data_IF_155655575768
#
_entry.id   IF_155655575768
#
_cell.length_a   1.000
_cell.length_b   1.000
_cell.length_c   1.000
_cell.angle_alpha   90.00
_cell.angle_beta   90.00
_cell.angle_gamma   90.00
#
_symmetry.space_group_name_H-M   'P 1'
#
loop_
_entity.id
_entity.type
_entity.pdbx_description
1 polymer ?
#
# COMPACT_ATOMS: atom_id res chain seq x y z
N UNK A 1 17.96 5.70 -2.82
CA UNK A 1 16.85 5.35 -3.66
C UNK A 1 17.33 4.65 -5.30
N UNK A 2 17.53 3.60 -5.50
CA UNK A 2 18.13 3.15 -6.74
C UNK A 2 17.71 3.90 -8.11
N UNK A 3 16.38 3.70 -8.12
CA UNK A 3 15.90 4.45 -9.31
C UNK A 3 15.83 5.82 -9.30
N UNK A 4 16.02 6.44 -10.53
CA UNK A 4 15.71 8.26 -10.84
C UNK A 4 14.75 8.21 -12.03
N UNK A 5 13.96 9.49 -11.75
CA UNK A 5 13.28 10.18 -13.08
C UNK A 5 13.44 9.62 -14.22
N UNK A 6 12.54 9.08 -15.16
CA UNK A 6 12.42 8.08 -15.98
C UNK A 6 13.39 7.17 -16.26
N UNK A 7 14.08 6.50 -15.09
CA UNK A 7 14.20 4.56 -15.08
C UNK A 7 13.02 4.11 -15.10
N UNK A 8 12.89 2.79 -15.98
CA UNK A 8 12.76 1.81 -16.04
C UNK A 8 12.39 0.57 -14.64
N UNK A 9 11.06 0.19 -14.26
CA UNK A 9 11.07 -1.10 -13.40
C UNK A 9 10.34 -1.84 -14.00
N UNK A 10 10.69 -3.27 -14.63
CA UNK A 10 9.64 -4.07 -15.49
C UNK A 10 8.93 -2.84 -16.73
N UNK A 11 7.75 -2.87 -16.99
CA UNK A 11 7.30 -1.99 -17.59
C UNK A 11 7.08 -0.73 -17.41
N UNK A 12 7.04 -0.16 -16.14
CA UNK A 12 6.84 1.35 -15.62
C UNK A 12 8.01 2.13 -15.46
N UNK A 13 7.48 3.22 -15.87
CA UNK A 13 8.67 4.48 -15.97
C UNK A 13 8.69 5.40 -14.37
N UNK A 14 9.91 5.35 -13.93
CA UNK A 14 9.76 6.19 -13.19
C UNK A 14 9.60 7.53 -12.76
N UNK A 15 8.03 8.44 -12.43
CA UNK A 15 7.76 9.55 -12.28
C UNK A 15 8.60 10.33 -11.42
N UNK A 16 8.31 9.51 -10.47
CA UNK A 16 8.97 10.39 -9.26
C UNK A 16 9.70 9.51 -7.79
N UNK A 17 10.80 9.50 -7.18
CA UNK A 17 11.09 8.62 -6.50
C UNK A 17 10.32 9.50 -4.68
N UNK A 18 9.58 8.21 -4.25
CA UNK A 18 9.02 8.70 -3.26
C UNK A 18 9.47 8.50 -1.78
N UNK A 19 9.99 8.01 -1.24
CA UNK A 19 10.42 7.21 -0.17
C UNK A 19 11.46 5.97 0.34
N UNK A 20 12.67 6.03 0.81
CA UNK A 20 13.14 5.26 1.32
C UNK A 20 12.95 4.23 2.31
N UNK A 21 12.72 3.01 2.88
CA UNK A 21 12.30 2.41 4.23
C UNK A 21 13.63 1.32 4.35
N UNK A 22 13.14 0.87 5.35
CA UNK A 22 14.69 0.08 5.99
C UNK A 22 14.33 -1.23 4.67
N UNK A 23 13.53 -1.90 4.43
CA UNK A 23 13.30 -2.72 3.43
C UNK A 23 12.96 -2.54 2.16
N UNK A 24 12.90 -1.53 1.51
CA UNK A 24 11.96 -1.17 0.92
C UNK A 24 11.94 0.33 0.37
N UNK A 25 11.48 0.69 -1.24
CA UNK A 25 11.40 1.97 -1.88
C UNK A 25 10.41 1.76 -2.50
N UNK A 26 9.71 3.15 -2.33
CA UNK A 26 8.35 3.49 -2.79
C UNK A 26 8.58 4.03 -4.24
N UNK A 27 7.60 4.43 -4.95
CA UNK A 27 7.94 5.23 -6.33
C UNK A 27 6.65 5.40 -7.18
N UNK A 28 6.05 6.80 -7.20
CA UNK A 28 5.44 7.37 -8.51
C UNK A 28 6.11 6.78 -9.76
N UNK A 29 4.98 5.74 -10.30
CA UNK A 29 5.56 5.30 -11.39
C UNK A 29 4.14 5.36 -12.63
N UNK A 30 4.72 5.53 -13.85
CA UNK A 30 3.52 5.82 -15.11
C UNK A 30 3.13 4.16 -15.68
N UNK A 31 2.27 3.83 -16.11
CA UNK A 31 2.62 2.52 -17.16
C UNK A 31 2.56 3.05 -18.24
N UNK A 32 2.08 1.65 -19.02
CA UNK A 32 2.42 2.21 -20.80
C UNK A 32 1.28 2.90 -21.14
N UNK A 33 -0.02 2.85 -20.23
CA UNK A 33 -0.84 3.85 -20.99
C UNK A 33 -0.63 5.22 -20.29
N UNK A 34 0.52 5.26 -19.86
CA UNK A 34 0.64 6.98 -18.79
C UNK A 34 -0.15 7.23 -17.68
N UNK A 35 -0.52 6.14 -16.94
CA UNK A 35 -1.32 6.32 -16.10
C UNK A 35 -0.54 6.55 -14.81
N UNK A 36 -0.81 6.85 -13.89
CA UNK A 36 0.23 6.99 -12.70
C UNK A 36 -0.36 5.82 -11.59
N UNK A 37 1.01 5.21 -10.88
CA UNK A 37 0.87 4.06 -10.48
C UNK A 37 1.79 4.34 -9.11
N UNK A 38 1.42 3.50 -8.30
CA UNK A 38 2.77 3.48 -7.10
C UNK A 38 3.26 2.33 -7.13
N UNK A 39 4.51 1.98 -6.63
CA UNK A 39 5.28 0.90 -6.77
C UNK A 39 5.99 1.01 -5.48
N UNK A 40 6.52 -0.46 -5.57
CA UNK A 40 7.13 -0.60 -3.72
C UNK A 40 8.31 -1.57 -4.73
N UNK A 41 9.37 -1.44 -4.11
CA UNK A 41 10.81 -2.00 -4.69
C UNK A 41 11.43 -2.39 -3.18
N UNK A 42 10.98 -4.27 -3.14
CA UNK A 42 11.56 -4.98 -1.57
C UNK A 42 12.84 -5.41 -1.79
N UNK A 43 14.02 -5.50 -1.13
CA UNK A 43 15.04 -5.52 -1.13
C UNK A 43 15.01 -7.35 -0.27
N UNK A 44 15.44 -8.14 -0.93
CA UNK A 44 15.20 -9.48 -0.25
C UNK A 44 16.31 -9.48 0.44
N UNK A 45 17.73 -9.18 0.63
CA UNK A 45 18.16 -8.96 1.32
C UNK A 45 18.35 -8.53 2.90
N UNK A 46 17.51 -7.48 2.63
CA UNK A 46 16.66 -6.46 4.08
C UNK A 46 15.51 -7.40 5.01
N UNK A 47 15.23 -8.61 4.07
CA UNK A 47 13.82 -9.23 4.53
C UNK A 47 14.31 -10.52 5.63
N UNK A 48 13.18 -10.34 6.38
CA UNK A 48 13.64 -11.50 7.50
C UNK A 48 12.73 -12.53 7.47
N UNK A 49 13.54 -13.99 8.12
CA UNK A 49 12.76 -15.16 7.34
C UNK A 49 10.66 -15.40 7.38
N UNK A 50 10.41 -14.66 8.44
CA UNK A 50 8.86 -14.80 8.82
C UNK A 50 8.23 -13.77 7.64
N UNK A 51 9.21 -13.01 6.31
CA UNK A 51 8.87 -12.55 5.27
C UNK A 51 8.68 -12.89 4.04
N UNK A 52 9.19 -14.27 4.31
CA UNK A 52 8.98 -15.02 3.27
C UNK A 52 8.24 -16.19 2.99
N UNK A 53 8.04 -16.57 2.27
CA UNK A 53 7.02 -18.23 2.65
C UNK A 53 8.26 -19.20 1.67
N UNK A 54 7.35 -20.08 1.87
CA UNK A 54 8.51 -21.62 1.74
C UNK A 54 8.97 -21.51 0.41
N UNK A 55 8.56 -20.66 -0.50
CA UNK A 55 8.81 -21.20 -2.08
C UNK A 55 8.92 -20.24 -2.23
N UNK A 56 9.95 -18.94 -1.35
CA UNK A 56 11.06 -18.06 -1.75
C UNK A 56 10.04 -16.68 -2.05
N UNK A 57 9.00 -16.60 -1.82
CA UNK A 57 8.08 -15.49 -2.39
C UNK A 57 8.11 -14.55 -1.33
N UNK A 58 7.96 -12.98 -1.25
CA UNK A 58 7.81 -12.09 -0.47
C UNK A 58 5.99 -12.33 -0.19
N UNK A 59 5.79 -12.51 1.26
CA UNK A 59 4.58 -12.38 1.70
C UNK A 59 3.57 -11.57 1.26
N UNK A 60 4.09 -10.17 1.59
CA UNK A 60 3.64 -8.97 1.18
C UNK A 60 3.17 -8.85 -0.11
N UNK A 61 3.37 -9.61 -1.39
CA UNK A 61 3.45 -9.36 -2.33
C UNK A 61 2.49 -10.41 -2.75
N UNK A 62 2.51 -11.54 -2.12
CA UNK A 62 1.24 -12.31 -2.11
C UNK A 62 0.16 -11.97 -1.91
N UNK A 63 0.30 -11.30 -0.43
CA UNK A 63 -1.14 -11.13 0.19
C UNK A 63 -1.93 -9.81 -0.22
N UNK A 64 -0.80 -9.02 -1.13
CA UNK A 64 -1.47 -7.87 -2.14
C UNK A 64 -2.24 -8.11 -3.05
N UNK A 65 -1.67 -9.33 -3.69
CA UNK A 65 -2.76 -10.03 -5.35
C UNK A 65 -4.14 -10.67 -4.54
N UNK A 66 -3.93 -10.61 -3.51
CA UNK A 66 -5.32 -11.88 -2.70
C UNK A 66 -5.94 -10.46 -2.54
N UNK A 67 -5.88 -9.51 -1.93
CA UNK A 67 -6.99 -8.30 -1.40
C UNK A 67 -7.53 -7.63 -2.64
N UNK A 68 -8.85 -7.39 -2.72
CA UNK A 68 -9.82 -6.76 -3.32
C UNK A 68 -11.03 -6.03 -2.98
N UNK A 69 -10.55 -4.97 -2.23
CA UNK A 69 -11.81 -4.02 -1.53
C UNK A 69 -11.71 -2.56 -2.04
N UNK A 70 -12.82 -1.55 -2.01
CA UNK A 70 -13.31 -0.60 -2.68
C UNK A 70 -12.04 0.44 -1.71
N UNK A 71 -12.35 0.27 -0.09
CA UNK A 71 -11.34 1.04 0.15
C UNK A 71 -9.73 0.61 0.98
N UNK A 72 -9.23 -0.64 0.08
CA UNK A 72 -7.83 -0.72 0.01
C UNK A 72 -7.48 -0.07 -1.45
N UNK A 73 -5.73 -0.14 -1.65
CA UNK A 73 -5.09 -0.01 -2.93
C UNK A 73 -5.21 -1.29 -4.04
N UNK A 74 -5.41 -1.11 -4.76
CA UNK A 74 -5.86 -2.04 -5.70
C UNK A 74 -4.67 -2.70 -6.23
N UNK A 75 -4.30 -4.15 -6.11
CA UNK A 75 -3.33 -4.84 -6.54
C UNK A 75 -3.55 -4.76 -8.09
N UNK A 76 -2.00 -3.96 -8.95
CA UNK A 76 -1.85 -4.57 -10.41
C UNK A 76 -1.75 -5.50 -10.94
N UNK A 77 0.23 -5.42 -10.66
CA UNK A 77 1.31 -6.33 -10.82
C UNK A 77 2.19 -6.63 -10.08
N UNK A 78 3.25 -7.75 -10.28
CA UNK A 78 4.31 -7.73 -9.49
C UNK A 78 5.05 -8.26 -10.51
N UNK A 79 7.11 -8.30 -10.00
CA UNK A 79 7.76 -9.02 -10.80
C UNK A 79 8.78 -9.56 -9.50
N UNK A 80 9.89 -9.32 -10.33
CA UNK A 80 11.22 -9.73 -9.56
C UNK A 80 12.24 -9.50 -10.70
N UNK A 81 13.08 -8.77 -10.29
CA UNK A 81 14.66 -8.51 -10.96
C UNK A 81 15.88 -8.59 -9.93
N UNK A 82 17.09 -8.98 -10.63
CA UNK A 82 18.30 -8.62 -9.81
C UNK A 82 19.13 -7.16 -10.56
N UNK A 83 19.53 -6.89 -9.18
CA UNK A 83 20.03 -5.73 -10.08
C UNK A 83 21.11 -5.99 -8.74
N UNK A 84 22.63 -5.21 -9.37
CA UNK A 84 23.93 -5.39 -8.43
C UNK A 84 24.38 -6.59 -7.69
N UNK A 85 23.56 -7.95 -8.22
CA UNK A 85 23.96 -9.25 -7.67
C UNK A 85 22.95 -9.27 -6.26
N UNK A 86 21.56 -8.52 -6.72
CA UNK A 86 20.90 -8.39 -5.30
C UNK A 86 19.64 -8.74 -5.68
N UNK A 87 18.87 -9.06 -5.12
CA UNK A 87 17.65 -9.63 -5.80
C UNK A 87 16.35 -8.49 -4.97
N UNK A 88 15.16 -8.49 -5.78
CA UNK A 88 14.61 -7.63 -5.40
C UNK A 88 12.89 -8.68 -6.07
N UNK A 89 11.95 -8.13 -4.80
CA UNK A 89 11.04 -7.99 -5.73
C UNK A 89 10.25 -6.52 -5.78
N UNK A 90 9.04 -6.44 -6.62
CA UNK A 90 8.08 -5.46 -6.81
C UNK A 90 6.69 -5.42 -6.82
N UNK A 91 6.07 -4.94 -6.32
CA UNK A 91 4.70 -4.59 -6.64
C UNK A 91 4.21 -3.26 -7.06
N UNK A 92 3.21 -3.61 -7.83
CA UNK A 92 2.50 -2.10 -7.92
C UNK A 92 0.78 -2.15 -7.67
N UNK A 93 0.35 -0.61 -7.28
CA UNK A 93 -1.12 -0.42 -6.97
C UNK A 93 -1.68 0.27 -7.93
N UNK A 94 -3.11 0.86 -7.59
CA UNK A 94 -3.10 1.93 -8.02
C UNK A 94 -2.93 3.29 -7.38
N UNK A 95 -3.09 4.53 -7.71
CA UNK A 95 -2.10 5.71 -7.03
C UNK A 95 -3.29 6.53 -6.37
N UNK A 96 -3.99 6.40 -5.40
CA UNK A 96 -4.36 7.27 -4.83
C UNK A 96 -3.88 8.75 -4.94
N UNK A 97 -4.94 9.51 -5.80
CA UNK A 97 -4.44 11.33 -5.66
C UNK A 97 -5.50 11.59 -4.33
N UNK A 98 -5.05 12.95 -3.59
CA UNK A 98 -5.63 13.57 -2.86
C UNK A 98 -4.63 13.63 -1.75
N UNK A 99 -5.10 14.16 -0.68
CA UNK A 99 -3.71 14.17 0.72
C UNK A 99 -4.60 12.83 1.70
N UNK A 100 -3.24 13.16 2.67
CA UNK A 100 -3.36 11.85 3.92
C UNK A 100 -4.33 12.96 5.03
N UNK A 101 -5.07 12.10 5.79
CA UNK A 101 -6.01 12.77 7.18
C UNK A 101 -4.80 13.22 7.63
N UNK A 102 -3.67 12.96 8.09
CA UNK A 102 -2.68 13.29 8.98
C UNK A 102 -1.69 15.06 8.14
N UNK A 103 -2.09 15.34 6.93
CA UNK A 103 -1.92 16.07 6.34
C UNK A 103 -2.66 17.53 6.54
N UNK A 104 -4.47 16.80 6.23
CA UNK A 104 -5.73 17.67 7.08
C UNK A 104 -5.44 18.29 8.09
N UNK A 105 -5.24 17.22 9.13
CA UNK A 105 -4.87 17.42 10.96
C UNK A 105 -4.19 18.83 10.66
N UNK A 106 -2.44 18.40 10.25
CA UNK A 106 -1.49 19.45 10.01
C UNK A 106 -1.90 20.78 9.73
N UNK A 107 -2.99 20.90 8.51
CA UNK A 107 -3.22 22.15 8.32
C UNK A 107 -4.32 22.26 9.13
N UNK A 108 -4.78 22.12 10.55
CA UNK A 108 -6.23 22.33 11.34
C UNK A 108 -7.38 23.31 10.48
N UNK A 109 -7.49 22.28 9.04
CA UNK A 109 -9.15 22.08 8.69
C UNK A 109 -9.74 21.42 9.28
N UNK A 110 -10.69 22.33 9.39
CA UNK A 110 -12.21 21.60 10.21
C UNK A 110 -12.59 20.37 9.47
N UNK A 111 -12.91 19.17 10.33
CA UNK A 111 -13.14 17.83 10.19
C UNK A 111 -14.42 17.92 10.71
N UNK A 112 -15.63 17.93 9.96
CA UNK A 112 -16.98 17.65 10.68
C UNK A 112 -17.11 16.21 11.35
N UNK A 113 -18.21 15.87 12.03
CA UNK A 113 -18.42 14.76 12.60
C UNK A 113 -18.96 13.57 11.61
N UNK A 114 -19.60 14.14 10.60
CA UNK A 114 -20.04 13.40 9.64
C UNK A 114 -18.76 12.50 8.36
N UNK A 115 -17.40 13.55 8.68
CA UNK A 115 -16.60 13.29 7.71
C UNK A 115 -15.70 12.10 8.31
N UNK A 116 -15.95 12.29 9.82
CA UNK A 116 -14.69 11.45 10.67
C UNK A 116 -15.59 10.23 10.76
N UNK A 117 -16.93 10.43 11.13
CA UNK A 117 -17.71 8.90 10.91
C UNK A 117 -17.33 7.86 9.41
N UNK A 118 -17.40 8.71 8.35
CA UNK A 118 -17.28 8.16 7.11
C UNK A 118 -15.61 7.57 7.07
N UNK A 119 -15.11 8.41 7.86
CA UNK A 119 -13.55 7.63 7.31
C UNK A 119 -12.92 6.68 8.63
N UNK A 120 -13.91 6.71 9.58
CA UNK A 120 -14.00 5.53 10.22
C UNK A 120 -14.88 4.47 9.62
N UNK A 121 -15.69 4.76 9.30
CA UNK A 121 -16.59 3.41 8.63
C UNK A 121 -15.66 2.70 7.15
N UNK A 122 -14.98 3.45 6.39
CA UNK A 122 -13.96 3.11 5.75
C UNK A 122 -13.27 2.15 6.00
N UNK A 123 -12.45 2.31 7.17
CA UNK A 123 -11.28 1.92 8.00
C UNK A 123 -11.75 0.88 8.15
N UNK A 124 -12.58 0.36 9.15
CA UNK A 124 -13.66 -0.60 9.61
C UNK A 124 -13.77 -1.61 9.13
N UNK A 125 -14.22 -1.13 7.72
CA UNK A 125 -14.75 -2.19 6.41
C UNK A 125 -13.61 -2.68 6.04
N UNK A 126 -12.35 -2.21 5.70
CA UNK A 126 -11.35 -2.40 5.42
C UNK A 126 -10.78 -3.81 6.02
N UNK A 127 -10.36 -3.35 7.56
CA UNK A 127 -10.11 -3.99 8.85
C UNK A 127 -10.86 -5.35 9.05
N UNK A 128 -12.26 -4.97 8.54
CA UNK A 128 -13.55 -6.11 8.74
C UNK A 128 -12.79 -7.52 7.71
N UNK A 129 -12.86 -6.43 6.41
CA UNK A 129 -12.50 -7.51 4.89
C UNK A 129 -11.27 -7.73 5.29
N UNK A 130 -10.02 -7.35 5.75
CA UNK A 130 -8.76 -8.51 6.00
C UNK A 130 -8.29 -8.99 6.95
N UNK A 131 -9.82 -9.03 8.20
CA UNK A 131 -9.61 -9.88 9.09
C UNK A 131 -10.47 -10.96 8.91
N UNK A 132 -11.34 -11.30 7.88
CA UNK A 132 -12.40 -12.48 7.58
C UNK A 132 -11.85 -12.89 6.37
N UNK A 133 -10.08 -12.73 6.02
CA UNK A 133 -9.44 -13.55 4.71
C UNK A 133 -9.56 -14.99 5.74
N UNK A 134 -9.68 -16.29 4.61
CA UNK A 134 -9.40 -17.50 5.08
C UNK A 134 -8.17 -18.01 6.34
N UNK A 135 -6.91 -16.68 6.08
CA UNK A 135 -5.80 -16.76 6.09
C UNK A 135 -5.99 -15.01 7.51
N UNK A 136 -6.64 -14.74 8.39
CA UNK A 136 -6.52 -13.26 8.81
C UNK A 136 -5.27 -12.43 8.12
N UNK A 137 -5.31 -11.32 7.90
CA UNK A 137 -4.72 -10.55 7.75
C UNK A 137 -4.81 -9.02 8.67
N UNK A 138 -3.80 -8.73 9.01
CA UNK A 138 -3.63 -7.95 10.00
C UNK A 138 -2.29 -7.01 9.47
N UNK A 139 -3.15 -5.43 9.39
CA UNK A 139 -2.66 -4.34 8.50
C UNK A 139 -1.36 -3.80 9.30
N UNK A 140 -1.35 -3.22 10.68
CA UNK A 140 -0.14 -3.10 11.69
C UNK A 140 -0.17 -1.74 11.57
N UNK A 141 -0.47 -0.87 10.53
CA UNK A 141 0.24 0.17 10.47
C UNK A 141 -1.52 1.35 9.95
N UNK A 142 -2.50 1.25 11.44
CA UNK A 142 -3.53 2.35 10.82
C UNK A 142 -3.12 3.48 11.57
N UNK A 143 -2.48 4.35 10.82
CA UNK A 143 -2.37 5.66 10.96
C UNK A 143 -3.09 6.76 10.21
N UNK A 144 -3.22 7.84 10.80
CA UNK A 144 -3.56 9.14 10.16
C UNK A 144 -2.60 9.37 9.08
N UNK A 145 -1.30 9.29 8.81
CA UNK A 145 -0.76 8.84 7.09
C UNK A 145 -0.93 8.11 6.35
N UNK A 146 -1.46 7.14 6.92
CA UNK A 146 -2.03 5.84 5.82
C UNK A 146 -3.56 5.47 5.15
N UNK A 147 -4.02 7.19 5.79
CA UNK A 147 -5.41 6.90 5.47
C UNK A 147 -5.30 8.46 4.47
N UNK A 148 -5.71 8.01 2.91
CA UNK A 148 -5.85 8.76 2.13
C UNK A 148 -7.56 9.97 1.90
N UNK A 149 -7.56 11.02 1.57
CA UNK A 149 -8.95 11.56 1.43
C UNK A 149 -8.93 11.43 0.19
N UNK A 150 -9.68 10.95 -0.30
CA UNK A 150 -9.78 11.19 -1.78
C UNK A 150 -10.67 12.11 -2.39
N UNK A 151 -10.36 12.79 -2.75
CA UNK A 151 -11.60 13.79 -3.54
C UNK A 151 -11.50 14.17 -5.34
N UNK A 152 -12.61 12.81 -5.41
CA UNK A 152 -12.80 12.71 -6.71
C UNK A 152 -14.47 13.17 -6.51
N UNK A 153 -14.61 14.34 -6.90
CA UNK A 153 -15.80 14.88 -7.16
C UNK A 153 -16.41 16.05 -6.69
N UNK A 154 -17.13 17.58 -7.63
CA UNK A 154 -17.46 18.03 -6.71
C UNK A 154 -18.53 18.09 -5.20
N UNK A 155 -18.06 17.96 -4.40
CA UNK A 155 -18.95 18.37 -2.51
C UNK A 155 -19.74 17.49 -2.75
N UNK A 156 -20.53 17.24 -2.94
CA UNK A 156 -21.64 16.35 -2.31
C UNK A 156 -20.99 14.11 -2.87
N UNK A 157 -20.41 13.86 -3.15
CA UNK A 157 -20.01 12.56 -3.07
C UNK A 157 -19.05 12.09 -1.75
N UNK A 158 -19.36 11.61 -0.66
CA UNK A 158 -18.21 11.52 0.23
C UNK A 158 -17.87 10.09 0.44
N UNK A 159 -18.11 9.14 -1.00
CA UNK A 159 -18.30 7.71 -0.63
C UNK A 159 -16.81 7.18 -1.07
N UNK A 160 -15.93 7.80 -1.09
CA UNK A 160 -14.66 7.75 -1.92
C UNK A 160 -13.61 7.34 -1.02
N UNK A 161 -13.90 7.46 0.53
CA UNK A 161 -12.24 6.93 1.30
C UNK A 161 -11.80 6.39 1.24
N UNK A 162 -10.19 5.96 0.31
CA UNK A 162 -9.60 4.94 0.45
C UNK A 162 -8.44 5.12 1.15
N UNK A 163 -8.50 3.64 2.04
CA UNK A 163 -7.76 3.64 2.93
C UNK A 163 -6.37 2.86 2.44
N UNK A 164 -5.40 3.63 2.63
CA UNK A 164 -3.98 3.20 1.89
C UNK A 164 -2.83 2.70 3.30
N UNK A 165 -2.64 1.10 2.58
CA UNK A 165 -1.57 1.15 3.61
C UNK A 165 -0.45 0.63 2.77
N UNK A 166 1.03 1.60 2.79
CA UNK A 166 2.23 1.08 2.05
C UNK A 166 2.97 0.17 3.18
N UNK A 167 2.35 -1.22 4.20
CA UNK A 167 3.44 -1.65 5.14
C UNK A 167 2.61 -2.76 5.37
N UNK A 168 3.63 -3.75 5.72
CA UNK A 168 3.13 -4.88 6.13
C UNK A 168 2.13 -5.81 6.05
N UNK A 169 1.43 -5.88 5.76
CA UNK A 169 0.34 -7.01 5.46
C UNK A 169 0.73 -8.27 6.20
N UNK A 170 0.76 -9.04 7.66
CA UNK A 170 1.02 -10.39 8.05
C UNK A 170 0.20 -11.28 8.20
N UNK A 171 0.21 -12.01 7.83
CA UNK A 171 -0.81 -13.29 8.08
C UNK A 171 -0.78 -13.29 9.72
N UNK A 172 -1.91 -13.69 10.47
CA UNK A 172 -1.80 -14.37 11.87
C UNK A 172 -1.50 -15.63 11.64
N UNK A 173 0.17 -15.60 12.04
CA UNK A 173 0.38 -17.18 12.39
C UNK A 173 -0.17 -17.59 13.71
N UNK A 174 0.09 -19.35 13.72
CA UNK A 174 -1.31 -19.76 15.02
C UNK A 174 -0.28 -19.96 16.11
N UNK A 175 0.22 -19.35 16.10
CA UNK A 175 1.22 -18.75 17.52
C UNK A 175 0.64 -17.48 18.36
N UNK A 176 0.03 -16.80 17.70
CA UNK A 176 -0.28 -15.70 18.09
C UNK A 176 -1.86 -15.99 19.06
N UNK A 177 -2.30 -17.37 18.99
CA UNK A 177 -3.40 -17.38 19.16
C UNK A 177 -3.61 -17.99 21.26
N UNK A 178 -2.51 -17.57 21.88
CA UNK A 178 -1.95 -18.07 23.49
C UNK A 178 -1.66 -17.26 23.81
N UNK A 179 -1.70 -16.11 24.15
CA UNK A 179 -1.59 -14.98 24.91
C UNK A 179 -2.63 -14.12 25.45
#
# INVERSE_FOLDING_TARGET
MHFKKNDKIGSYTVAFPHKQGAYAETYRVKDTSGKTRFLKLINYSKLNRNQIDDNGRVIEVEIAKLLNHHNLCLFIDSGNMIMNGSQYAWFVTDFVSGETLSQRIIRNDEISVYEIKTIAKAVLSALSFLHSQPIPVIHNEVTTQNVFLNLVGELQDFETYRFWTCKILEPVTSQARLG
#
